data_IF_193689781586
#
_entry.id   IF_193689781586
#
_cell.length_a   1.000
_cell.length_b   1.000
_cell.length_c   1.000
_cell.angle_alpha   90.00
_cell.angle_beta   90.00
_cell.angle_gamma   90.00
#
_symmetry.space_group_name_H-M   'P 1'
#
loop_
_entity.id
_entity.type
_entity.pdbx_description
1 polymer ?
#
# COMPACT_ATOMS: atom_id res chain seq x y z
N UNK A 1 52.39 37.70 26.02
CA UNK A 1 52.81 36.67 25.22
C UNK A 1 51.95 35.54 25.31
N UNK A 2 51.24 34.67 24.83
CA UNK A 2 49.89 33.44 24.27
C UNK A 2 48.70 33.80 25.06
N UNK A 3 47.63 33.77 23.98
CA UNK A 3 46.34 33.89 23.82
C UNK A 3 46.02 32.20 24.40
N UNK A 4 45.20 31.80 24.97
CA UNK A 4 44.52 30.82 25.06
C UNK A 4 42.99 30.85 25.19
N UNK A 5 42.76 30.28 24.24
CA UNK A 5 40.60 30.30 23.86
C UNK A 5 40.01 29.34 24.22
N UNK A 6 38.87 29.03 25.52
CA UNK A 6 38.27 28.16 25.45
C UNK A 6 37.00 27.94 24.96
N UNK A 7 37.12 26.82 23.87
CA UNK A 7 35.89 26.24 23.17
C UNK A 7 35.19 25.62 23.89
N UNK A 8 33.74 25.85 23.78
CA UNK A 8 33.00 25.24 23.41
C UNK A 8 32.59 24.02 22.87
N UNK A 9 32.73 22.86 23.27
CA UNK A 9 32.39 21.50 22.60
C UNK A 9 30.96 21.45 22.98
N UNK A 10 29.78 21.38 22.36
CA UNK A 10 28.45 21.24 21.82
C UNK A 10 28.41 19.33 21.31
N UNK A 11 28.22 18.91 22.22
CA UNK A 11 28.73 17.49 21.27
C UNK A 11 27.10 17.07 20.57
N UNK A 12 26.67 17.35 19.58
CA UNK A 12 25.06 16.74 18.88
C UNK A 12 25.62 15.68 18.50
N UNK A 13 24.79 14.66 19.14
CA UNK A 13 24.69 12.89 18.89
C UNK A 13 23.46 13.57 17.98
N UNK A 14 23.53 13.39 16.58
CA UNK A 14 22.60 12.95 15.30
C UNK A 14 22.63 11.14 15.80
N UNK A 15 21.27 10.93 16.28
CA UNK A 15 20.55 9.87 15.58
C UNK A 15 20.11 9.98 14.44
N UNK A 16 20.87 9.06 13.69
CA UNK A 16 20.52 8.69 12.28
C UNK A 16 18.99 7.73 12.12
N UNK A 17 18.08 7.98 11.98
CA UNK A 17 16.82 7.23 12.08
C UNK A 17 17.01 6.34 10.33
N UNK A 18 17.48 5.50 10.75
CA UNK A 18 17.53 4.31 9.53
C UNK A 18 15.14 4.48 9.01
N UNK A 19 14.86 5.17 8.52
CA UNK A 19 13.70 5.62 7.85
C UNK A 19 14.05 4.99 6.52
N UNK A 20 13.85 3.93 5.75
CA UNK A 20 14.34 3.84 4.17
C UNK A 20 13.36 4.70 3.64
N UNK A 21 13.38 5.71 3.17
CA UNK A 21 12.74 6.52 2.20
C UNK A 21 12.66 5.69 0.86
N UNK A 22 11.56 5.04 0.91
CA UNK A 22 10.92 4.91 -0.24
C UNK A 22 10.67 6.21 -1.21
N UNK A 23 11.44 6.37 -2.04
CA UNK A 23 11.94 7.62 -2.98
C UNK A 23 10.80 7.41 -4.09
N UNK A 24 9.57 8.07 -4.27
CA UNK A 24 8.44 8.03 -5.67
C UNK A 24 9.59 8.45 -6.67
N UNK A 25 10.51 8.18 -7.08
CA UNK A 25 11.47 8.91 -8.27
C UNK A 25 12.18 7.67 -8.78
N UNK A 26 11.85 6.55 -8.42
CA UNK A 26 11.49 5.39 -9.50
C UNK A 26 10.61 4.48 -10.02
N UNK A 27 9.77 5.39 -10.08
CA UNK A 27 7.97 5.62 -11.12
C UNK A 27 8.16 5.66 -12.49
N UNK A 28 9.81 5.58 -13.38
CA UNK A 28 9.83 6.00 -14.70
C UNK A 28 10.46 4.90 -15.48
N UNK A 29 10.29 3.23 -15.35
CA UNK A 29 10.59 2.78 -16.58
C UNK A 29 9.20 1.71 -16.95
N UNK A 30 8.90 2.16 -18.47
CA UNK A 30 7.32 1.38 -19.32
C UNK A 30 8.30 0.40 -19.69
N UNK A 31 7.32 -1.11 -19.96
CA UNK A 31 5.86 -1.27 -20.44
C UNK A 31 5.16 -2.46 -20.59
N UNK A 32 3.65 -1.81 -20.54
CA UNK A 32 2.73 -2.89 -20.21
C UNK A 32 2.24 -3.72 -18.71
N UNK A 33 3.03 -3.92 -17.89
CA UNK A 33 2.76 -4.61 -16.63
C UNK A 33 2.36 -3.35 -15.55
N UNK A 34 2.94 -2.36 -15.33
CA UNK A 34 2.88 -1.66 -14.04
C UNK A 34 1.54 -0.82 -13.68
N UNK A 35 0.89 -0.32 -15.02
CA UNK A 35 -0.07 0.92 -14.91
C UNK A 35 -1.26 0.50 -14.08
N UNK A 36 -2.02 -0.46 -13.98
CA UNK A 36 -3.09 -0.66 -13.40
C UNK A 36 -3.51 -0.64 -11.89
N UNK A 37 -2.50 -0.57 -11.41
CA UNK A 37 -2.68 -0.48 -9.71
C UNK A 37 -1.96 0.95 -9.33
N UNK A 38 -0.90 1.68 -9.91
CA UNK A 38 -0.44 3.16 -10.04
C UNK A 38 -1.79 4.03 -10.05
N UNK A 39 -3.07 3.69 -11.04
CA UNK A 39 -4.05 4.51 -11.25
C UNK A 39 -5.10 4.19 -10.22
N UNK A 40 -5.67 5.50 -9.53
CA UNK A 40 -6.70 5.23 -8.21
C UNK A 40 -7.72 4.63 -8.73
N UNK A 41 -8.70 3.93 -7.98
CA UNK A 41 -10.12 4.16 -8.20
C UNK A 41 -11.08 4.84 -7.99
N UNK A 42 -11.42 5.61 -8.92
CA UNK A 42 -12.79 7.04 -8.75
C UNK A 42 -13.83 6.04 -8.40
N UNK A 43 -14.75 6.69 -7.41
CA UNK A 43 -16.11 6.70 -7.38
C UNK A 43 -17.17 8.12 -7.19
N UNK A 44 -18.21 7.76 -7.14
CA UNK A 44 -18.89 9.06 -7.35
C UNK A 44 -19.38 9.11 -5.68
N UNK A 45 -20.12 10.26 -5.67
CA UNK A 45 -21.64 10.50 -4.18
C UNK A 45 -22.37 9.09 -3.84
N UNK A 46 -22.46 8.15 -4.88
CA UNK A 46 -23.10 6.84 -4.22
C UNK A 46 -22.10 5.86 -3.11
N UNK A 47 -21.00 6.44 -2.74
CA UNK A 47 -20.18 5.50 -1.72
C UNK A 47 -20.00 6.72 -0.78
N UNK A 48 -21.29 6.08 0.37
CA UNK A 48 -21.41 7.03 1.29
C UNK A 48 -19.96 6.59 2.22
N UNK A 49 -19.59 5.54 2.45
CA UNK A 49 -18.35 4.94 3.02
C UNK A 49 -17.43 4.16 2.59
N UNK A 50 -16.59 5.12 1.94
CA UNK A 50 -15.46 4.00 1.31
C UNK A 50 -14.49 3.24 2.26
N UNK A 51 -14.36 3.39 3.46
CA UNK A 51 -13.38 2.82 4.34
C UNK A 51 -14.33 0.93 4.38
N UNK A 52 -15.33 1.35 5.21
CA UNK A 52 -16.48 -0.29 5.13
C UNK A 52 -16.46 -0.86 3.70
N UNK A 53 -16.38 -0.02 2.70
CA UNK A 53 -16.30 -0.89 1.13
C UNK A 53 -14.97 -1.48 1.13
N UNK A 54 -14.20 -1.12 1.18
CA UNK A 54 -12.56 -1.83 1.24
C UNK A 54 -12.40 -2.77 2.17
N UNK A 55 -13.04 -2.52 3.47
CA UNK A 55 -13.10 -3.86 4.69
C UNK A 55 -14.13 -4.77 4.08
N UNK A 56 -14.52 -4.46 3.49
CA UNK A 56 -15.59 -5.53 2.73
C UNK A 56 -15.47 -6.09 1.85
N UNK A 57 -15.06 -5.63 1.01
CA UNK A 57 -13.66 -6.39 -0.80
C UNK A 57 -12.44 -7.32 0.27
N UNK A 58 -11.76 -6.79 1.19
CA UNK A 58 -10.86 -7.52 1.62
C UNK A 58 -11.21 -8.77 2.05
N UNK A 59 -12.57 -8.73 3.10
CA UNK A 59 -12.92 -9.78 4.16
C UNK A 59 -13.52 -11.03 3.17
N UNK A 60 -13.71 -10.57 2.30
CA UNK A 60 -14.06 -11.68 1.18
C UNK A 60 -12.99 -12.23 -0.02
N UNK A 61 -11.63 -12.28 0.14
CA UNK A 61 -10.57 -12.25 -0.55
C UNK A 61 -9.59 -13.20 0.15
N UNK A 62 -9.41 -14.39 0.01
CA UNK A 62 -8.89 -15.69 0.58
C UNK A 62 -7.41 -15.10 0.77
N UNK A 63 -6.70 -14.82 2.23
CA UNK A 63 -5.70 -15.06 2.29
C UNK A 63 -5.54 -13.52 3.03
N UNK A 64 -5.97 -12.35 2.58
CA UNK A 64 -5.88 -11.18 2.83
C UNK A 64 -6.44 -10.90 4.53
N UNK A 65 -5.53 -10.51 4.77
CA UNK A 65 -5.98 -9.74 6.53
C UNK A 65 -6.00 -8.11 6.84
N UNK A 66 -6.49 -7.66 7.46
CA UNK A 66 -6.43 -6.11 7.79
C UNK A 66 -5.88 -6.16 9.00
N UNK A 67 -4.65 -5.49 8.95
CA UNK A 67 -3.44 -5.56 9.74
C UNK A 67 -3.44 -4.01 10.95
N UNK A 68 -4.30 -3.27 10.11
CA UNK A 68 -4.74 -1.82 10.69
C UNK A 68 -5.18 -0.83 10.27
N UNK A 69 -6.23 0.08 10.96
CA UNK A 69 -7.19 1.03 9.98
C UNK A 69 -6.80 2.02 10.53
N UNK A 70 -7.47 2.77 9.92
CA UNK A 70 -7.79 4.81 10.24
C UNK A 70 -9.02 4.77 9.60
N UNK A 71 -9.46 6.12 9.67
CA UNK A 71 -10.29 7.00 8.77
C UNK A 71 -10.25 7.07 7.64
N UNK A 72 -9.23 7.31 6.92
CA UNK A 72 -8.65 7.40 5.49
C UNK A 72 -7.87 6.69 4.87
N UNK A 73 -7.10 5.18 5.86
CA UNK A 73 -6.68 4.46 5.32
C UNK A 73 -6.73 2.83 5.71
N UNK A 74 -6.23 1.87 5.06
CA UNK A 74 -6.22 0.77 5.72
C UNK A 74 -5.19 -0.31 5.35
N UNK A 75 -4.22 -0.65 6.20
CA UNK A 75 -3.37 -1.54 5.69
C UNK A 75 -3.67 -3.16 5.54
N UNK A 76 -3.73 -3.81 4.49
CA UNK A 76 -4.00 -4.83 4.13
C UNK A 76 -2.79 -6.39 4.07
N UNK A 77 -2.74 -7.14 4.65
CA UNK A 77 -1.78 -8.22 4.41
C UNK A 77 -2.05 -9.75 4.22
N UNK A 78 -1.39 -10.09 2.88
CA UNK A 78 -0.92 -11.78 2.98
C UNK A 78 -0.10 -11.99 4.08
N UNK A 79 -0.07 -12.73 4.79
CA UNK A 79 0.82 -13.44 5.90
C UNK A 79 1.54 -14.86 5.96
N UNK A 80 2.08 -15.32 5.03
CA UNK A 80 2.62 -16.40 4.59
C UNK A 80 2.08 -16.96 3.87
N UNK A 81 1.22 -16.23 2.67
CA UNK A 81 0.47 -16.96 1.97
C UNK A 81 1.30 -17.36 0.45
N UNK A 82 1.18 -18.83 0.56
CA UNK A 82 2.10 -19.65 -0.69
C UNK A 82 3.56 -19.43 -0.08
N UNK A 83 3.93 -19.08 1.33
CA UNK A 83 5.24 -18.68 1.42
C UNK A 83 5.73 -17.28 1.35
N UNK A 84 5.03 -16.49 0.64
CA UNK A 84 5.36 -15.16 1.09
C UNK A 84 4.53 -14.49 1.53
N UNK A 85 5.22 -13.02 2.14
CA UNK A 85 4.03 -11.67 3.09
C UNK A 85 3.92 -10.90 2.27
N UNK A 86 2.89 -9.58 2.19
CA UNK A 86 2.83 -9.04 1.02
C UNK A 86 1.59 -7.61 1.87
N UNK A 87 2.52 -6.98 1.87
CA UNK A 87 1.59 -5.58 2.55
C UNK A 87 1.53 -4.37 1.51
N UNK A 88 0.05 -4.06 1.81
CA UNK A 88 -0.62 -3.33 0.93
C UNK A 88 -0.66 -1.97 1.51
N UNK A 89 -1.15 -0.84 1.80
CA UNK A 89 -1.81 0.53 2.34
C UNK A 89 -2.41 0.80 1.38
N UNK A 90 -3.83 1.22 1.35
CA UNK A 90 -4.70 1.40 0.87
C UNK A 90 -5.47 2.68 1.57
N UNK A 91 -4.94 3.56 0.54
CA UNK A 91 -5.60 5.44 1.39
C UNK A 91 -6.78 6.06 0.41
N UNK A 92 -7.28 6.59 1.07
CA UNK A 92 -8.85 7.07 0.58
C UNK A 92 -8.22 8.49 0.73
N UNK A 93 -8.59 9.08 -0.59
CA UNK A 93 -8.46 10.42 -0.54
C UNK A 93 -9.79 11.09 -1.41
N UNK A 94 -10.34 11.98 -0.94
CA UNK A 94 -11.43 12.36 -1.59
C UNK A 94 -12.42 11.65 -2.33
N UNK A 95 -12.70 11.52 -3.77
CA UNK A 95 -13.56 10.63 -4.09
C UNK A 95 -12.49 9.52 -4.78
N UNK A 96 -11.23 8.93 -4.10
CA UNK A 96 -9.81 7.82 -4.82
C UNK A 96 -9.93 6.94 -4.01
N UNK A 97 -9.94 6.08 -4.30
CA UNK A 97 -8.62 4.66 -3.65
C UNK A 97 -7.63 4.57 -4.36
N UNK A 98 -6.09 4.19 -3.73
CA UNK A 98 -5.38 4.28 -3.86
C UNK A 98 -4.62 3.07 -3.46
N UNK A 99 -3.93 2.31 -4.11
CA UNK A 99 -3.02 1.03 -3.61
C UNK A 99 -1.81 1.47 -3.31
N UNK A 100 -1.26 1.65 -2.41
CA UNK A 100 0.29 1.87 -2.22
C UNK A 100 1.12 0.26 -1.45
N UNK A 101 1.91 0.14 -2.60
CA UNK A 101 2.77 -0.90 -2.46
C UNK A 101 3.41 -0.67 -0.95
N UNK A 102 3.50 -1.70 0.08
CA UNK A 102 4.18 -1.13 1.55
C UNK A 102 5.75 -1.97 1.66
N UNK A 103 5.48 -3.45 1.89
CA UNK A 103 7.04 -4.32 1.69
C UNK A 103 5.78 -5.59 0.62
N UNK A 104 6.78 -6.19 0.41
CA UNK A 104 6.82 -7.71 -0.37
C UNK A 104 7.91 -8.53 0.33
N UNK A 105 7.77 -10.10 0.51
CA UNK A 105 8.94 -10.74 1.30
C UNK A 105 8.65 -12.17 0.95
N UNK A 106 9.36 -13.14 0.32
CA UNK A 106 9.38 -14.73 0.49
C UNK A 106 9.38 -14.95 2.21
N UNK A 107 9.36 -15.73 3.06
CA UNK A 107 9.15 -16.41 3.83
C UNK A 107 10.25 -16.98 4.59
N UNK A 108 10.65 -18.07 3.25
CA UNK A 108 11.54 -19.00 2.93
C UNK A 108 13.18 -18.78 2.59
N UNK A 109 13.53 -17.11 2.80
CA UNK A 109 14.33 -16.66 2.36
C UNK A 109 15.87 -16.64 3.15
N UNK A 110 16.49 -17.34 2.99
CA UNK A 110 17.93 -18.08 3.73
C UNK A 110 19.06 -16.77 3.05
N UNK A 111 19.30 -16.62 4.00
CA UNK A 111 20.76 -15.29 4.02
C UNK A 111 20.62 -14.50 2.55
N UNK A 112 20.15 -14.53 1.88
CA UNK A 112 20.41 -13.67 0.31
C UNK A 112 19.23 -12.86 0.11
N UNK A 113 19.22 -11.18 0.24
CA UNK A 113 18.45 -10.15 0.37
C UNK A 113 17.81 -10.31 -0.91
N UNK A 114 18.97 -10.50 -2.00
CA UNK A 114 18.50 -10.77 -3.78
C UNK A 114 17.36 -11.64 -3.86
N UNK A 115 17.51 -12.63 -3.01
CA UNK A 115 16.28 -14.08 -3.49
C UNK A 115 15.00 -13.71 -2.36
N UNK A 116 14.89 -12.65 -1.39
CA UNK A 116 13.75 -12.48 -0.50
C UNK A 116 12.60 -11.47 -0.99
N UNK A 117 12.80 -11.18 -2.70
CA UNK A 117 11.68 -10.25 -3.11
C UNK A 117 10.14 -11.54 -3.50
N UNK A 118 9.10 -10.60 -3.58
CA UNK A 118 7.82 -12.07 -3.86
C UNK A 118 8.68 -11.44 -5.76
N UNK A 119 8.17 -12.92 -6.69
CA UNK A 119 7.94 -13.01 -8.13
C UNK A 119 7.13 -11.52 -8.09
N UNK A 120 7.26 -11.09 -9.29
CA UNK A 120 6.71 -9.85 -9.61
C UNK A 120 5.08 -10.11 -10.12
N UNK A 121 5.26 -11.65 -10.85
CA UNK A 121 3.96 -11.77 -11.87
C UNK A 121 3.01 -12.67 -10.30
N UNK A 122 3.28 -13.02 -8.81
CA UNK A 122 2.78 -13.51 -8.00
C UNK A 122 2.15 -11.91 -7.29
N UNK A 123 2.81 -11.13 -7.01
CA UNK A 123 2.78 -9.81 -6.41
C UNK A 123 1.72 -9.18 -7.24
N UNK A 124 1.66 -9.02 -8.85
CA UNK A 124 0.66 -8.29 -9.35
C UNK A 124 -1.06 -8.93 -9.61
N UNK A 125 -0.44 -10.36 -9.73
CA UNK A 125 -1.73 -11.31 -9.43
C UNK A 125 -2.69 -10.74 -8.61
N UNK A 126 -1.81 -10.82 -7.44
CA UNK A 126 -2.66 -10.35 -5.79
C UNK A 126 -2.96 -9.46 -5.72
N UNK A 127 -2.40 -7.59 -5.93
CA UNK A 127 -2.74 -6.65 -6.00
C UNK A 127 -4.10 -6.60 -6.74
N UNK A 128 -4.04 -7.05 -8.08
CA UNK A 128 -5.16 -7.21 -8.83
C UNK A 128 -6.14 -7.92 -8.80
N UNK A 129 -6.19 -8.90 -7.85
CA UNK A 129 -7.43 -9.35 -7.53
C UNK A 129 -7.79 -8.69 -6.21
N UNK A 130 -7.12 -8.07 -5.34
CA UNK A 130 -7.32 -6.76 -4.36
C UNK A 130 -8.41 -5.55 -4.73
N UNK A 131 -7.52 -4.98 -5.75
CA UNK A 131 -8.25 -4.15 -6.15
C UNK A 131 -9.66 -4.39 -7.49
N UNK A 132 -9.70 -5.65 -8.14
CA UNK A 132 -10.66 -6.18 -8.91
C UNK A 132 -11.59 -6.02 -7.25
N UNK A 133 -12.05 -6.93 -6.70
CA UNK A 133 -12.76 -6.74 -5.19
C UNK A 133 -13.02 -5.61 -4.73
N UNK A 134 -12.32 -4.31 -4.67
CA UNK A 134 -12.65 -2.77 -4.08
C UNK A 134 -13.99 -2.75 -5.42
N UNK A 135 -13.18 -2.87 -6.99
CA UNK A 135 -14.06 -2.15 -7.78
C UNK A 135 -15.31 -3.04 -7.83
N UNK A 136 -15.30 -4.15 -7.80
CA UNK A 136 -16.82 -4.54 -8.09
C UNK A 136 -17.79 -4.40 -6.88
N UNK A 137 -17.16 -3.99 -6.07
CA UNK A 137 -17.97 -3.04 -4.34
C UNK A 137 -18.55 -1.97 -4.85
N UNK A 138 -17.85 -0.87 -5.64
CA UNK A 138 -17.95 0.21 -6.12
C UNK A 138 -19.18 -0.05 -7.02
N UNK A 139 -18.48 -0.90 -8.03
CA UNK A 139 -19.65 -0.88 -9.04
C UNK A 139 -21.33 -1.31 -8.62
N UNK A 140 -21.51 -2.21 -7.67
CA UNK A 140 -22.39 -2.83 -7.32
C UNK A 140 -23.32 -1.43 -6.31
N UNK A 141 -22.79 -0.67 -5.50
CA UNK A 141 -23.18 0.54 -5.53
C UNK A 141 -23.72 1.40 -6.32
N UNK A 142 -22.86 1.73 -7.57
CA UNK A 142 -23.18 2.52 -8.60
C UNK A 142 -24.44 1.89 -9.58
N UNK A 143 -24.88 0.57 -9.87
CA UNK A 143 -25.87 0.05 -10.17
C UNK A 143 -27.19 0.26 -9.27
N UNK A 144 -26.95 0.11 -7.99
CA UNK A 144 -28.40 0.56 -6.77
C UNK A 144 -28.59 1.86 -7.36
N UNK A 145 -27.44 3.00 -7.23
CA UNK A 145 -27.98 3.90 -7.41
C UNK A 145 -28.52 4.71 -8.77
N UNK A 146 -27.97 4.08 -9.97
CA UNK A 146 -28.94 4.60 -11.32
C UNK A 146 -30.29 3.92 -11.44
N UNK A 147 -30.30 2.86 -10.40
CA UNK A 147 -31.76 2.43 -10.12
C UNK A 147 -32.68 3.03 -9.40
N UNK A 148 -32.27 3.91 -8.47
CA UNK A 148 -32.84 4.69 -7.84
C UNK A 148 -33.42 5.97 -8.41
N UNK A 149 -32.62 6.40 -9.77
CA UNK A 149 -32.59 7.77 -10.19
C UNK A 149 -33.71 7.82 -11.10
N UNK A 150 -34.50 6.19 -11.65
CA UNK A 150 -35.46 5.83 -12.83
C UNK A 150 -36.81 6.58 -11.86
#
# INVERSE_FOLDING_TARGET
MYRLLFTCIALFISLSSNAQQYSLENATQTENGYKLYIAPLKFGNYVDDPITLVISAISKINGWKIQSQTDSSITAMLDNYKGNDVVVRIDIAGNSIHFVPVSDRRVDCSKSADKCAVKREHYERWLNNLRRHVSKNIYQLALVDAQKSQ
#
